data_IF_791258553324
#
_entry.id   IF_791258553324
#
_cell.length_a   1.000
_cell.length_b   1.000
_cell.length_c   1.000
_cell.angle_alpha   90.00
_cell.angle_beta   90.00
_cell.angle_gamma   90.00
#
_symmetry.space_group_name_H-M   'P 1'
#
loop_
_entity.id
_entity.type
_entity.pdbx_description
1 polymer ?
#
# COMPACT_ATOMS: atom_id res chain seq x y z
N UNK A 1 -41.02 -42.08 -13.20
CA UNK A 1 -41.16 -41.04 -14.13
C UNK A 1 -40.55 -40.13 -13.38
N UNK A 2 -40.86 -39.52 -12.53
CA UNK A 2 -40.29 -37.97 -12.34
C UNK A 2 -38.58 -37.56 -12.39
N UNK A 3 -37.77 -39.29 -11.71
CA UNK A 3 -36.51 -39.18 -11.88
C UNK A 3 -36.49 -38.27 -13.36
N UNK A 4 -37.02 -39.19 -14.61
CA UNK A 4 -36.41 -39.16 -16.01
C UNK A 4 -37.04 -37.85 -16.60
N UNK A 5 -37.68 -37.28 -15.93
CA UNK A 5 -38.16 -36.01 -16.28
C UNK A 5 -37.39 -34.80 -15.79
N UNK A 6 -36.66 -34.88 -14.40
CA UNK A 6 -35.83 -34.10 -13.69
C UNK A 6 -34.84 -34.34 -14.29
N UNK A 7 -34.11 -35.27 -14.79
CA UNK A 7 -32.36 -35.19 -15.30
C UNK A 7 -32.61 -34.78 -16.77
N UNK A 8 -34.04 -34.97 -17.59
CA UNK A 8 -34.23 -33.85 -18.66
C UNK A 8 -34.16 -32.25 -18.58
N UNK A 9 -34.92 -32.15 -17.87
CA UNK A 9 -35.01 -30.38 -17.28
C UNK A 9 -33.29 -29.88 -17.02
N UNK A 10 -32.83 -30.93 -15.71
CA UNK A 10 -31.82 -30.43 -15.87
C UNK A 10 -30.70 -30.50 -16.80
N UNK A 11 -30.65 -31.19 -18.03
CA UNK A 11 -29.40 -30.92 -18.91
C UNK A 11 -30.09 -29.75 -20.16
N UNK A 12 -31.45 -29.51 -20.34
CA UNK A 12 -31.87 -28.69 -20.71
C UNK A 12 -31.47 -27.15 -20.53
N UNK A 13 -31.28 -26.99 -19.05
CA UNK A 13 -30.60 -26.01 -18.25
C UNK A 13 -29.63 -25.73 -18.11
N UNK A 14 -28.54 -27.19 -17.85
CA UNK A 14 -26.80 -26.75 -18.60
C UNK A 14 -26.95 -26.79 -20.07
N UNK A 15 -27.51 -27.23 -20.66
CA UNK A 15 -26.58 -26.80 -22.04
C UNK A 15 -27.27 -25.14 -22.36
N UNK A 16 -28.40 -24.90 -22.03
CA UNK A 16 -28.36 -23.18 -22.18
C UNK A 16 -27.39 -22.31 -21.35
N UNK A 17 -27.33 -22.74 -20.55
CA UNK A 17 -26.18 -22.35 -19.45
C UNK A 17 -24.72 -22.00 -19.99
N UNK A 18 -24.14 -23.86 -21.04
CA UNK A 18 -23.02 -23.79 -21.62
C UNK A 18 -22.68 -22.68 -22.90
N UNK A 19 -24.60 -22.85 -23.42
CA UNK A 19 -23.95 -22.13 -24.53
C UNK A 19 -24.26 -20.01 -24.29
N UNK A 20 -25.14 -19.93 -23.39
CA UNK A 20 -25.38 -18.53 -22.77
C UNK A 20 -23.73 -18.04 -22.36
N UNK A 21 -22.91 -18.92 -21.66
CA UNK A 21 -21.08 -19.04 -21.02
C UNK A 21 -20.25 -19.01 -22.48
N UNK A 22 -20.71 -19.75 -23.38
CA UNK A 22 -19.93 -19.07 -24.51
C UNK A 22 -19.94 -18.39 -25.47
N UNK A 23 -21.33 -17.85 -25.95
CA UNK A 23 -21.54 -16.34 -26.05
C UNK A 23 -20.73 -15.33 -25.43
N UNK A 24 -20.55 -15.54 -24.32
CA UNK A 24 -19.93 -14.37 -23.38
C UNK A 24 -18.77 -14.62 -22.99
N UNK A 25 -17.88 -15.16 -23.85
CA UNK A 25 -16.44 -15.47 -23.69
C UNK A 25 -15.71 -14.94 -24.93
N UNK A 26 -16.53 -15.56 -25.75
CA UNK A 26 -15.78 -14.31 -26.85
C UNK A 26 -16.02 -12.71 -26.79
N UNK A 27 -15.50 -12.22 -26.02
CA UNK A 27 -15.12 -10.67 -26.03
C UNK A 27 -14.79 -10.67 -27.14
N UNK A 28 -14.66 -10.12 -28.55
CA UNK A 28 -13.93 -9.55 -29.54
C UNK A 28 -12.91 -8.11 -28.23
N UNK A 29 -11.87 -7.91 -28.19
CA UNK A 29 -11.01 -7.43 -27.68
C UNK A 29 -11.43 -6.34 -28.17
N UNK A 30 -11.58 -5.15 -27.41
CA UNK A 30 -11.83 -3.60 -27.63
C UNK A 30 -10.43 -3.47 -28.19
N UNK A 31 -10.09 -3.03 -29.66
CA UNK A 31 -9.05 -2.62 -29.51
C UNK A 31 -8.06 -1.09 -29.17
N UNK A 32 -7.70 -1.46 -28.11
CA UNK A 32 -7.14 -0.52 -27.08
C UNK A 32 -6.26 0.08 -27.98
N UNK A 33 -6.43 1.31 -28.51
CA UNK A 33 -5.57 2.44 -29.30
C UNK A 33 -4.24 2.77 -27.90
N UNK A 34 -3.41 2.06 -27.91
CA UNK A 34 -2.49 2.27 -27.10
C UNK A 34 -1.60 3.81 -27.41
N UNK A 35 -1.46 4.90 -26.75
CA UNK A 35 -1.29 6.24 -26.89
C UNK A 35 0.09 6.31 -25.51
N UNK A 36 0.97 5.87 -26.86
CA UNK A 36 2.29 5.78 -25.76
C UNK A 36 2.32 7.17 -25.40
N UNK A 37 2.36 7.82 -23.74
CA UNK A 37 2.97 9.59 -24.19
C UNK A 37 4.28 9.34 -25.00
N UNK A 38 4.24 10.67 -25.65
CA UNK A 38 5.24 11.27 -25.63
C UNK A 38 6.41 11.13 -25.08
N UNK A 39 7.65 10.13 -26.03
CA UNK A 39 8.53 9.81 -25.56
C UNK A 39 9.86 10.98 -25.90
N UNK A 40 10.18 11.55 -24.62
CA UNK A 40 11.40 12.61 -25.03
C UNK A 40 12.53 12.12 -25.94
N UNK A 41 12.45 13.24 -26.39
CA UNK A 41 13.42 13.58 -27.87
C UNK A 41 14.94 13.21 -27.38
N UNK A 42 15.31 12.67 -26.27
CA UNK A 42 16.48 12.05 -26.30
C UNK A 42 15.86 11.68 -24.24
N UNK A 43 16.49 10.51 -24.58
CA UNK A 43 16.45 8.84 -23.60
C UNK A 43 17.40 9.89 -22.23
N UNK A 44 16.72 10.07 -21.33
CA UNK A 44 17.40 10.82 -19.89
C UNK A 44 17.73 9.21 -19.12
N UNK A 45 19.04 9.41 -18.58
CA UNK A 45 20.07 8.17 -17.78
C UNK A 45 18.66 8.20 -17.02
N UNK A 46 18.72 6.91 -16.38
CA UNK A 46 18.58 6.43 -15.35
C UNK A 46 19.14 7.44 -13.59
N UNK A 47 20.53 7.40 -14.15
CA UNK A 47 21.58 7.94 -13.45
C UNK A 47 20.72 9.58 -13.05
N UNK A 48 20.56 10.23 -14.05
CA UNK A 48 19.92 11.89 -14.27
C UNK A 48 19.12 11.87 -13.50
N UNK A 49 18.03 10.82 -13.81
CA UNK A 49 16.77 11.34 -13.01
C UNK A 49 16.40 11.01 -11.91
N UNK A 50 17.37 9.61 -10.97
CA UNK A 50 18.08 9.60 -9.76
C UNK A 50 18.81 11.08 -9.00
N UNK A 51 19.65 11.44 -10.03
CA UNK A 51 20.02 12.81 -9.65
C UNK A 51 18.92 13.84 -9.08
N UNK A 52 17.94 13.72 -9.96
CA UNK A 52 17.27 15.16 -9.40
C UNK A 52 15.78 15.15 -8.27
N UNK A 53 16.01 13.29 -7.93
CA UNK A 53 14.74 13.21 -7.17
C UNK A 53 15.37 11.80 -6.21
N UNK A 54 16.45 12.07 -5.17
CA UNK A 54 17.03 10.29 -5.00
C UNK A 54 16.46 10.24 -4.13
N UNK A 55 15.79 8.31 -3.91
CA UNK A 55 15.21 8.30 -2.85
C UNK A 55 16.01 7.37 -1.75
N UNK A 56 15.84 8.24 -0.63
CA UNK A 56 16.20 8.36 0.44
C UNK A 56 16.76 6.28 1.03
N UNK A 57 17.79 5.89 0.98
CA UNK A 57 18.35 4.53 1.89
C UNK A 57 17.42 4.50 3.16
N UNK A 58 16.24 4.39 3.30
CA UNK A 58 15.32 4.63 4.60
C UNK A 58 14.32 3.46 3.90
N UNK A 59 14.62 2.24 4.62
CA UNK A 59 13.68 1.45 4.62
C UNK A 59 13.10 0.94 5.73
N UNK A 60 11.37 0.99 5.02
CA UNK A 60 10.40 1.55 6.32
C UNK A 60 9.22 0.48 6.26
N UNK A 61 8.72 -0.25 7.03
CA UNK A 61 7.24 -0.91 6.90
C UNK A 61 6.36 -0.02 7.87
N UNK A 62 4.98 -0.20 7.00
CA UNK A 62 3.86 0.55 7.48
C UNK A 62 2.58 -1.32 8.05
N UNK A 63 2.27 -0.37 9.27
CA UNK A 63 1.40 -1.38 9.46
C UNK A 63 -0.13 -1.07 10.04
N UNK A 64 -1.22 -1.43 9.76
CA UNK A 64 -2.65 -1.21 10.19
C UNK A 64 -2.53 -1.65 11.53
N UNK A 65 -2.77 -0.49 12.53
CA UNK A 65 -2.67 -0.83 13.87
C UNK A 65 -3.93 -0.42 14.58
N UNK A 66 -5.00 0.42 13.87
CA UNK A 66 -6.38 0.95 14.16
C UNK A 66 -7.52 0.16 13.49
N UNK A 67 -7.24 -0.38 12.21
CA UNK A 67 -7.89 -1.16 11.57
C UNK A 67 -9.14 -0.48 10.46
N UNK A 68 -8.62 0.54 9.92
CA UNK A 68 -9.11 1.95 9.02
C UNK A 68 -8.60 0.94 7.70
N UNK A 69 -9.96 0.61 6.48
CA UNK A 69 -9.60 0.10 5.78
C UNK A 69 -8.14 1.05 4.85
N UNK A 70 -7.63 0.49 4.20
CA UNK A 70 -6.75 0.64 2.95
C UNK A 70 -5.61 1.94 3.84
N UNK A 71 -5.65 2.48 4.93
CA UNK A 71 -4.34 3.25 5.99
C UNK A 71 -3.12 3.20 5.87
N UNK A 72 -2.59 1.88 5.66
CA UNK A 72 -1.22 1.60 5.62
C UNK A 72 -1.06 1.72 4.04
N UNK A 73 -1.95 0.96 3.09
CA UNK A 73 -1.12 1.61 1.76
C UNK A 73 -1.25 3.07 1.37
N UNK A 74 -1.88 3.73 2.01
CA UNK A 74 -2.55 5.37 1.61
C UNK A 74 -0.56 6.05 2.26
N UNK A 75 -0.76 5.46 3.85
CA UNK A 75 0.29 5.80 4.41
C UNK A 75 2.06 5.54 3.82
N UNK A 76 1.71 4.62 2.93
CA UNK A 76 2.38 4.29 2.01
C UNK A 76 2.71 5.02 0.87
N UNK A 77 2.19 5.48 0.49
CA UNK A 77 2.14 6.08 -0.90
C UNK A 77 2.80 7.98 -0.18
N UNK A 78 2.54 8.66 0.83
CA UNK A 78 2.42 9.52 1.59
C UNK A 78 3.97 9.59 1.81
N UNK A 79 4.33 8.58 2.39
CA UNK A 79 5.91 8.18 3.26
C UNK A 79 6.80 7.99 1.31
N UNK A 80 6.47 7.69 0.79
CA UNK A 80 7.20 7.15 -0.63
C UNK A 80 7.12 9.16 -1.31
N UNK A 81 6.52 9.90 -1.07
CA UNK A 81 6.04 10.82 -1.92
C UNK A 81 6.99 12.20 -1.10
N UNK A 82 7.54 11.54 0.01
CA UNK A 82 8.66 11.99 0.96
C UNK A 82 10.02 11.14 0.69
N UNK A 83 10.10 11.07 -0.17
CA UNK A 83 11.57 10.20 -0.36
C UNK A 83 11.57 8.93 0.29
N UNK A 84 11.17 8.41 1.02
CA UNK A 84 11.56 7.09 1.84
C UNK A 84 10.71 6.13 1.07
N UNK A 85 11.54 5.29 1.07
CA UNK A 85 11.28 3.66 0.67
C UNK A 85 10.17 2.64 1.91
N UNK A 86 9.00 2.49 1.32
CA UNK A 86 8.44 1.42 2.60
C UNK A 86 8.69 0.51 1.24
N UNK A 87 9.38 -0.71 1.97
CA UNK A 87 9.75 -2.36 1.67
C UNK A 87 8.31 -2.86 2.23
N UNK A 88 7.61 -2.64 2.65
CA UNK A 88 6.37 -3.65 2.84
C UNK A 88 4.99 -2.75 4.08
N UNK A 89 3.82 -3.16 3.42
CA UNK A 89 2.78 -2.82 4.25
C UNK A 89 1.80 -3.75 4.12
N UNK A 90 1.26 -3.83 5.59
CA UNK A 90 0.07 -4.97 6.01
C UNK A 90 -0.44 -4.29 7.21
N UNK A 91 -1.14 -5.47 7.75
CA UNK A 91 -2.24 -4.92 9.37
C UNK A 91 -1.01 -5.39 10.53
N UNK A 92 -1.20 -4.95 11.71
CA UNK A 92 -0.46 -5.26 12.75
C UNK A 92 -1.08 -6.14 12.92
N UNK A 93 -0.20 -6.37 14.63
CA UNK A 93 -0.73 -7.89 15.42
C UNK A 93 -2.21 -7.69 15.96
N UNK A 94 -2.52 -6.68 15.30
CA UNK A 94 -3.47 -6.08 16.49
C UNK A 94 -4.28 -4.68 16.12
N UNK A 95 -5.43 -4.65 16.14
CA UNK A 95 -6.36 -2.86 15.67
C UNK A 95 -6.69 -2.55 16.60
N UNK A 96 -6.31 -2.36 17.96
CA UNK A 96 -6.40 -1.53 19.26
C UNK A 96 -5.32 -0.75 19.33
N UNK A 97 -4.34 -0.27 18.72
CA UNK A 97 -3.41 0.72 18.81
C UNK A 97 -4.27 2.31 19.64
N UNK A 98 -4.11 2.67 20.25
CA UNK A 98 -4.62 4.31 20.79
C UNK A 98 -3.32 5.41 19.50
N UNK A 99 -2.15 4.91 19.88
CA UNK A 99 -0.93 5.78 19.58
C UNK A 99 -0.22 5.03 18.30
N UNK A 100 -0.16 6.04 17.36
CA UNK A 100 0.43 5.45 15.84
C UNK A 100 2.31 5.78 16.70
N UNK A 101 2.55 4.73 16.16
CA UNK A 101 3.96 3.94 16.87
C UNK A 101 5.30 4.52 15.75
N UNK A 102 6.42 4.64 15.91
CA UNK A 102 7.51 4.78 15.33
C UNK A 102 8.64 4.02 16.13
N UNK A 103 8.77 2.84 15.41
CA UNK A 103 9.81 1.54 16.12
C UNK A 103 10.78 1.62 15.30
N UNK A 104 11.86 2.19 16.22
CA UNK A 104 13.64 1.98 15.18
C UNK A 104 14.19 0.43 15.77
N UNK A 105 14.73 0.38 14.40
CA UNK A 105 14.97 -1.75 14.67
C UNK A 105 16.16 -1.95 13.97
N UNK A 106 17.06 -0.76 13.81
CA UNK A 106 18.52 -0.99 13.94
C UNK A 106 19.17 0.41 14.59
N UNK A 107 20.68 1.07 14.04
CA UNK A 107 21.36 2.06 14.12
C UNK A 107 21.12 3.19 14.23
N UNK A 108 20.31 2.97 12.91
CA UNK A 108 20.18 4.17 12.28
C UNK A 108 19.29 5.07 12.19
N UNK A 109 19.30 5.78 13.16
CA UNK A 109 18.78 7.46 14.05
C UNK A 109 18.46 8.26 13.02
N UNK A 110 19.19 8.32 11.79
CA UNK A 110 18.91 9.25 10.85
C UNK A 110 17.56 8.98 10.21
N UNK A 111 17.40 7.31 10.26
CA UNK A 111 15.60 7.11 9.57
C UNK A 111 14.98 7.06 10.43
N UNK A 112 14.79 7.09 11.57
CA UNK A 112 13.98 7.22 12.58
C UNK A 112 13.60 8.57 12.73
N UNK A 113 14.43 9.41 12.69
CA UNK A 113 14.36 11.33 12.74
C UNK A 113 13.59 11.98 11.71
N UNK A 114 13.62 11.20 10.24
CA UNK A 114 13.69 11.36 8.68
C UNK A 114 11.46 10.87 8.90
N UNK A 115 11.73 9.61 9.02
CA UNK A 115 10.22 9.49 9.26
C UNK A 115 9.30 9.94 10.03
N UNK A 116 9.97 10.44 11.15
CA UNK A 116 8.94 10.76 12.35
C UNK A 116 8.88 12.39 11.92
N UNK A 117 9.50 13.59 11.27
CA UNK A 117 9.55 14.74 10.66
C UNK A 117 8.62 14.47 9.51
N UNK A 118 8.41 12.93 8.68
CA UNK A 118 7.47 13.12 7.38
C UNK A 118 5.82 13.01 8.57
N UNK A 119 5.84 12.42 9.80
CA UNK A 119 4.15 12.53 10.05
C UNK A 119 3.89 13.26 11.36
N UNK A 120 5.01 14.25 11.41
CA UNK A 120 5.14 15.06 12.29
C UNK A 120 4.69 15.12 13.99
N UNK A 121 5.76 13.88 13.83
CA UNK A 121 5.91 13.60 15.43
C UNK A 121 7.29 13.22 16.19
N UNK A 122 7.34 14.08 17.07
CA UNK A 122 8.63 15.05 17.69
C UNK A 122 9.83 12.84 18.34
N UNK A 123 10.69 13.25 17.79
CA UNK A 123 11.96 11.60 18.28
C UNK A 123 11.99 11.59 20.05
N UNK A 124 11.77 13.13 20.41
CA UNK A 124 11.69 12.66 22.04
C UNK A 124 10.27 12.38 22.72
N UNK A 125 9.73 12.24 21.50
CA UNK A 125 7.99 12.01 22.21
C UNK A 125 7.28 10.30 22.62
N UNK A 126 8.03 9.82 24.20
CA UNK A 126 7.68 8.81 24.43
C UNK A 126 6.54 7.67 24.25
N UNK A 127 5.32 8.41 24.32
CA UNK A 127 4.12 8.11 23.34
C UNK A 127 4.07 7.40 21.68
N UNK A 128 5.00 8.05 21.49
CA UNK A 128 4.83 7.61 19.50
C UNK A 128 6.10 6.60 19.88
N UNK A 129 7.30 7.44 20.13
CA UNK A 129 8.71 6.66 19.54
C UNK A 129 9.02 5.46 20.63
N UNK A 130 9.76 4.73 20.50
CA UNK A 130 9.78 3.41 20.37
C UNK A 130 11.59 3.01 20.05
N UNK A 131 12.52 2.35 20.93
CA UNK A 131 13.41 1.73 20.17
C UNK A 131 13.55 -0.04 20.86
N UNK A 132 13.24 -0.49 19.79
CA UNK A 132 13.55 -2.31 19.70
C UNK A 132 14.42 -2.44 18.96
N UNK A 133 15.15 -3.15 18.91
CA UNK A 133 16.11 -3.28 17.18
C UNK A 133 15.65 -4.69 17.34
N UNK A 134 15.71 -4.58 16.03
CA UNK A 134 15.62 -6.17 15.32
C UNK A 134 16.15 -6.48 13.92
N UNK A 135 17.42 -6.28 14.07
CA UNK A 135 18.12 -6.54 12.46
C UNK A 135 17.55 -7.66 11.67
N UNK A 136 17.08 -8.74 12.35
CA UNK A 136 16.71 -9.73 11.31
C UNK A 136 15.34 -9.50 10.71
N UNK A 137 14.67 -8.77 10.78
CA UNK A 137 13.46 -7.63 9.89
C UNK A 137 14.30 -7.10 8.10
N UNK A 138 15.82 -6.85 8.57
CA UNK A 138 15.99 -6.06 7.30
C UNK A 138 15.46 -4.71 7.10
N UNK A 139 14.84 -3.93 8.08
CA UNK A 139 14.07 -2.38 8.19
C UNK A 139 15.09 -1.77 8.84
N UNK A 140 14.73 0.09 8.60
CA UNK A 140 15.36 1.20 10.01
C UNK A 140 14.36 1.02 10.60
N UNK A 141 12.64 1.25 10.74
CA UNK A 141 12.03 1.63 11.13
C UNK A 141 10.81 1.25 11.14
N UNK A 142 9.55 0.39 11.92
CA UNK A 142 8.72 0.45 11.94
C UNK A 142 7.25 1.12 12.48
N UNK A 143 6.48 1.30 10.79
CA UNK A 143 5.48 2.53 11.22
C UNK A 143 4.04 1.76 11.97
N UNK A 144 3.70 2.06 12.97
CA UNK A 144 2.15 1.00 13.29
C UNK A 144 1.06 2.52 13.80
N UNK A 145 0.20 2.11 12.74
CA UNK A 145 -0.66 3.57 12.87
C UNK A 145 -1.66 3.40 13.46
N UNK A 146 -2.11 4.05 14.90
CA UNK A 146 -3.24 3.80 15.93
C UNK A 146 -4.13 4.66 15.11
N UNK A 147 -5.07 5.14 16.69
CA UNK A 147 -6.34 6.17 16.35
C UNK A 147 -6.14 7.01 16.21
N UNK A 148 -4.80 7.38 16.67
CA UNK A 148 -4.71 9.29 16.60
C UNK A 148 -4.25 9.61 15.05
N UNK A 149 -4.03 8.74 13.96
CA UNK A 149 -3.98 8.98 12.71
C UNK A 149 -4.28 10.00 12.22
N UNK A 150 -5.09 10.66 12.25
CA UNK A 150 -5.94 11.74 12.13
C UNK A 150 -5.71 13.14 12.67
N UNK A 151 -4.67 13.40 13.35
CA UNK A 151 -4.01 13.94 14.73
C UNK A 151 -2.60 14.37 13.46
N UNK A 152 -2.54 13.36 12.96
CA UNK A 152 -1.10 13.75 11.88
C UNK A 152 -1.34 14.42 10.73
N UNK A 153 -1.48 15.78 11.22
CA UNK A 153 -2.08 16.73 10.01
C UNK A 153 -1.40 16.56 8.65
N UNK A 154 -0.54 16.51 8.54
CA UNK A 154 0.34 16.31 7.10
C UNK A 154 0.07 14.71 6.61
N UNK A 155 -0.01 13.83 6.96
CA UNK A 155 -0.66 12.29 6.54
C UNK A 155 -2.30 12.32 6.14
N UNK A 156 -2.83 13.53 6.99
CA UNK A 156 -4.47 13.67 7.19
C UNK A 156 -5.08 14.06 5.85
N UNK A 157 -3.91 15.50 5.63
CA UNK A 157 -3.78 16.34 4.46
C UNK A 157 -3.80 15.46 3.56
N UNK A 158 -2.92 14.87 3.09
CA UNK A 158 -2.35 13.68 1.94
C UNK A 158 -3.81 13.26 1.89
N UNK A 159 -4.22 12.21 2.25
CA UNK A 159 -5.23 11.20 2.16
C UNK A 159 -6.65 11.97 1.74
N UNK A 160 -6.90 13.26 2.25
CA UNK A 160 -8.04 13.66 2.28
C UNK A 160 -7.55 14.44 0.60
N UNK A 161 -7.02 14.76 0.28
CA UNK A 161 -6.66 15.17 -1.20
C UNK A 161 -6.77 13.92 -1.99
N UNK A 162 -6.58 13.16 -1.94
CA UNK A 162 -6.44 11.83 -2.64
C UNK A 162 -6.98 10.89 -2.24
N UNK A 163 -8.34 10.58 -1.64
CA UNK A 163 -9.74 10.40 -1.76
C UNK A 163 -9.79 8.63 -1.99
#
# INVERSE_FOLDING_TARGET
MALNAAIAVAGIILLGFIYSFSKNQMHQGVPIAVTFPETPARPILAKDVFIQNPILNIKVEVLNGCGVLDLAARTTEFLRSQQIDVVRSDNADHHQYQHTLIIQRNERVESLQKVAASLGINVTDSSHVQIIPDESLGIDVTVILGKDYTTLTKLEDFISVNP
#
